data_IF_004747615372
#
_entry.id   IF_004747615372
#
_cell.length_a   1.000
_cell.length_b   1.000
_cell.length_c   1.000
_cell.angle_alpha   90.00
_cell.angle_beta   90.00
_cell.angle_gamma   90.00
#
_symmetry.space_group_name_H-M   'P 1'
#
loop_
_entity.id
_entity.type
_entity.pdbx_description
1 polymer ?
#
# COMPACT_ATOMS: atom_id res chain seq x y z
N UNK A 1 5.40 -26.81 6.77
CA UNK A 1 6.54 -26.48 6.32
C UNK A 1 6.11 -24.74 7.32
N UNK A 2 5.59 -23.94 6.88
CA UNK A 2 5.30 -22.69 7.66
C UNK A 2 5.54 -22.76 8.86
N UNK A 3 4.71 -23.51 9.62
CA UNK A 3 5.05 -23.59 11.25
C UNK A 3 6.67 -23.36 11.30
N UNK A 4 7.57 -24.27 10.96
CA UNK A 4 8.61 -24.35 11.13
C UNK A 4 9.73 -23.25 10.57
N UNK A 5 9.50 -22.34 9.71
CA UNK A 5 9.33 -21.12 8.98
C UNK A 5 9.23 -20.08 10.28
N UNK A 6 8.40 -19.95 11.07
CA UNK A 6 7.64 -18.95 12.00
C UNK A 6 8.86 -19.21 13.25
N UNK A 7 8.83 -20.51 13.29
CA UNK A 7 9.91 -21.11 14.27
C UNK A 7 10.86 -21.09 14.60
N UNK A 8 11.64 -20.70 13.17
CA UNK A 8 13.26 -20.89 12.79
C UNK A 8 13.58 -19.13 13.12
N UNK A 9 12.52 -18.07 12.41
CA UNK A 9 12.46 -16.87 12.57
C UNK A 9 12.86 -16.64 14.40
N UNK A 10 11.92 -16.81 14.78
CA UNK A 10 11.68 -16.15 16.32
C UNK A 10 13.11 -16.79 17.12
N UNK A 11 13.57 -18.12 16.78
CA UNK A 11 14.75 -18.53 17.20
C UNK A 11 15.88 -17.61 16.92
N UNK A 12 16.14 -17.12 15.54
CA UNK A 12 17.02 -16.30 14.77
C UNK A 12 16.90 -15.12 15.63
N UNK A 13 15.84 -14.57 15.97
CA UNK A 13 15.49 -12.97 16.49
C UNK A 13 16.12 -13.12 18.07
N UNK A 14 15.51 -13.98 19.10
CA UNK A 14 16.46 -14.11 20.22
C UNK A 14 17.58 -14.14 20.59
N UNK A 15 18.32 -15.13 19.41
CA UNK A 15 19.42 -15.72 19.98
C UNK A 15 20.70 -14.42 19.12
N UNK A 16 19.91 -13.71 18.42
CA UNK A 16 20.64 -12.27 17.90
C UNK A 16 21.49 -11.83 18.74
N UNK A 17 23.08 -11.78 18.59
CA UNK A 17 24.14 -10.71 19.14
C UNK A 17 22.95 -9.33 19.79
N UNK A 18 22.21 -8.79 18.61
CA UNK A 18 22.23 -7.90 18.98
C UNK A 18 20.77 -7.77 19.54
N UNK A 19 19.95 -8.35 20.38
CA UNK A 19 18.74 -8.53 20.75
C UNK A 19 18.45 -7.40 21.49
N UNK A 20 18.85 -6.30 22.36
CA UNK A 20 18.22 -5.74 23.09
C UNK A 20 17.84 -4.41 21.98
N UNK A 21 18.84 -4.11 21.59
CA UNK A 21 19.00 -2.94 19.95
C UNK A 21 17.58 -3.57 18.68
N UNK A 22 17.76 -5.07 18.15
CA UNK A 22 16.63 -5.40 17.76
C UNK A 22 15.28 -4.80 18.20
N UNK A 23 14.70 -5.37 20.01
CA UNK A 23 13.94 -5.55 20.90
C UNK A 23 13.71 -4.07 20.63
N UNK A 24 14.56 -2.83 20.98
CA UNK A 24 14.11 -1.44 20.78
C UNK A 24 13.34 -0.96 19.26
N UNK A 25 14.39 -1.29 18.52
CA UNK A 25 13.88 -0.80 17.12
C UNK A 25 12.32 -1.61 16.90
N UNK A 26 12.03 -2.94 17.25
CA UNK A 26 10.97 -3.84 17.12
C UNK A 26 9.95 -2.78 17.71
N UNK A 27 10.09 -2.55 19.35
CA UNK A 27 9.41 -1.53 19.70
C UNK A 27 9.02 -0.02 19.39
N UNK A 28 10.04 0.83 18.83
CA UNK A 28 9.71 1.68 18.30
C UNK A 28 8.99 1.63 16.55
N UNK A 29 9.53 0.39 16.00
CA UNK A 29 8.29 0.53 14.68
C UNK A 29 6.82 0.04 14.83
N UNK A 30 6.44 -0.53 16.48
CA UNK A 30 5.50 -1.21 16.85
C UNK A 30 4.44 0.15 16.97
N UNK A 31 5.06 1.40 17.98
CA UNK A 31 4.79 2.28 18.44
C UNK A 31 4.53 3.28 17.06
N UNK A 32 5.48 3.32 15.77
CA UNK A 32 4.78 4.04 14.88
C UNK A 32 3.61 3.36 13.80
N UNK A 33 3.70 1.99 13.74
CA UNK A 33 2.46 1.35 13.35
C UNK A 33 1.29 2.01 13.82
N UNK A 34 0.88 1.99 15.45
CA UNK A 34 -0.13 1.82 15.72
C UNK A 34 -0.26 3.71 15.71
N UNK A 35 0.37 4.50 15.79
CA UNK A 35 0.61 6.00 15.57
C UNK A 35 -0.42 6.48 13.86
N UNK A 36 0.50 5.94 13.24
CA UNK A 36 0.27 5.54 11.68
C UNK A 36 -1.33 5.27 11.38
N UNK A 37 -1.52 4.15 12.32
CA UNK A 37 -2.87 3.30 12.12
C UNK A 37 -3.84 4.35 12.65
N UNK A 38 -4.04 4.89 13.57
CA UNK A 38 -5.00 5.94 14.21
C UNK A 38 -4.95 7.29 13.16
N UNK A 39 -3.85 7.34 12.77
CA UNK A 39 -3.97 8.88 11.39
C UNK A 39 -4.76 8.87 10.28
N UNK A 40 -4.41 7.46 9.95
CA UNK A 40 -5.03 6.80 8.74
C UNK A 40 -6.45 6.48 8.88
N UNK A 41 -7.42 6.19 9.80
CA UNK A 41 -8.03 5.91 10.85
C UNK A 41 -9.02 7.37 10.37
N UNK A 42 -8.48 8.44 11.20
CA UNK A 42 -8.89 9.47 11.29
C UNK A 42 -9.01 10.13 10.40
N UNK A 43 -7.89 10.05 9.36
CA UNK A 43 -8.26 10.37 7.37
C UNK A 43 -9.63 10.13 6.93
N UNK A 44 -9.41 8.95 7.00
CA UNK A 44 -10.29 8.23 6.62
C UNK A 44 -11.73 8.64 6.45
N UNK A 45 -11.93 8.83 7.74
CA UNK A 45 -13.66 9.35 7.96
C UNK A 45 -13.52 11.53 7.84
N UNK A 46 -12.50 11.54 8.20
CA UNK A 46 -11.99 13.17 8.34
C UNK A 46 -12.02 13.93 6.50
N UNK A 47 -11.25 12.92 5.79
CA UNK A 47 -11.85 13.11 4.54
C UNK A 47 -12.91 13.55 3.80
N UNK A 48 -14.00 12.78 4.41
CA UNK A 48 -15.34 13.03 3.89
C UNK A 48 -15.92 14.32 3.75
N UNK A 49 -16.04 14.38 5.75
CA UNK A 49 -16.73 15.66 6.21
C UNK A 49 -15.53 16.87 5.34
N UNK A 50 -14.04 16.64 5.40
CA UNK A 50 -13.70 17.60 4.88
C UNK A 50 -13.41 18.68 3.54
N UNK A 51 -14.01 17.09 2.92
CA UNK A 51 -14.23 17.59 1.33
C UNK A 51 -15.63 18.20 0.95
N UNK A 52 -16.74 17.70 1.84
CA UNK A 52 -18.07 18.03 1.94
C UNK A 52 -17.74 19.77 2.54
N UNK A 53 -17.29 20.01 3.14
CA UNK A 53 -17.37 21.59 3.81
C UNK A 53 -16.45 22.17 2.45
N UNK A 54 -15.64 21.73 2.14
CA UNK A 54 -14.98 22.37 1.06
C UNK A 54 -16.04 22.56 -0.16
N UNK A 55 -17.02 22.11 -0.49
CA UNK A 55 -17.94 22.08 -1.47
C UNK A 55 -17.51 21.14 -2.37
N UNK A 56 -16.91 20.11 -1.96
CA UNK A 56 -16.36 19.14 -3.31
C UNK A 56 -16.78 17.80 -2.97
N UNK A 57 -17.71 17.11 -4.30
CA UNK A 57 -17.90 15.65 -4.04
C UNK A 57 -16.55 14.64 -3.72
N UNK A 58 -17.04 14.22 -2.33
CA UNK A 58 -15.84 13.40 -1.43
C UNK A 58 -15.18 12.24 -2.71
N UNK A 59 -15.99 11.30 -2.71
CA UNK A 59 -15.66 10.19 -3.47
C UNK A 59 -14.83 10.52 -4.79
N UNK A 60 -15.45 11.44 -5.86
CA UNK A 60 -14.67 11.83 -7.02
C UNK A 60 -12.96 12.50 -6.22
N UNK A 61 -13.32 13.69 -5.86
CA UNK A 61 -11.97 13.47 -5.50
C UNK A 61 -10.90 13.00 -4.84
N UNK A 62 -11.15 11.75 -4.17
CA UNK A 62 -10.36 10.55 -3.38
C UNK A 62 -10.62 10.03 -4.81
N UNK A 63 -10.82 10.12 -5.80
CA UNK A 63 -10.47 9.23 -6.98
C UNK A 63 -9.85 10.01 -7.98
N UNK A 64 -9.65 11.21 -7.86
CA UNK A 64 -8.83 12.14 -8.65
C UNK A 64 -7.47 12.24 -7.63
N UNK A 65 -7.13 11.78 -6.69
CA UNK A 65 -5.84 11.44 -6.09
C UNK A 65 -5.53 10.47 -5.81
N UNK A 66 -6.37 9.38 -6.54
CA UNK A 66 -5.79 8.08 -6.05
C UNK A 66 -4.35 7.85 -7.43
N UNK A 67 -4.69 8.11 -8.52
CA UNK A 67 -3.28 8.02 -9.26
C UNK A 67 -1.73 8.57 -8.24
N UNK A 68 -2.05 9.45 -8.03
CA UNK A 68 -0.77 10.15 -7.15
C UNK A 68 -0.39 9.06 -5.55
N UNK A 69 -1.61 8.87 -5.41
CA UNK A 69 -1.51 7.83 -4.10
C UNK A 69 -1.18 6.38 -4.36
N UNK A 70 -1.02 5.92 -5.57
CA UNK A 70 -0.24 4.78 -5.85
C UNK A 70 1.18 4.96 -6.34
N UNK A 71 1.42 5.71 -7.45
CA UNK A 71 2.75 6.12 -7.73
C UNK A 71 3.33 6.72 -6.19
N UNK A 72 3.10 7.29 -5.56
CA UNK A 72 3.89 7.71 -4.33
C UNK A 72 3.84 6.36 -3.24
N UNK A 73 2.86 5.60 -3.22
CA UNK A 73 2.89 4.30 -2.61
C UNK A 73 4.12 3.33 -2.75
N UNK A 74 4.15 3.06 -4.56
CA UNK A 74 5.19 2.40 -4.80
C UNK A 74 6.56 3.05 -4.82
N UNK A 75 6.41 4.41 -5.12
CA UNK A 75 7.75 4.90 -4.47
C UNK A 75 8.41 4.94 -3.07
N UNK A 76 7.11 4.72 -1.95
CA UNK A 76 7.37 4.56 -0.67
C UNK A 76 8.40 3.23 -0.27
N UNK A 77 7.49 2.61 -1.25
CA UNK A 77 7.53 0.76 -0.89
C UNK A 77 9.34 0.44 -1.60
N UNK A 78 9.16 1.17 -2.57
CA UNK A 78 10.97 1.01 -3.25
C UNK A 78 12.21 1.76 -2.23
N UNK A 79 11.59 2.10 -1.33
CA UNK A 79 12.68 3.04 -0.67
C UNK A 79 12.64 2.39 0.68
N UNK A 80 11.31 2.24 1.61
CA UNK A 80 11.15 1.54 2.32
C UNK A 80 10.83 -0.35 3.13
N UNK A 81 10.67 -0.43 1.74
CA UNK A 81 10.10 -2.03 1.56
C UNK A 81 11.13 -2.40 1.35
N UNK A 82 12.39 -2.71 1.75
CA UNK A 82 13.51 -3.95 1.48
C UNK A 82 12.96 -5.38 1.23
N UNK A 83 12.92 -5.51 0.25
CA UNK A 83 12.37 -6.54 0.13
C UNK A 83 13.17 -8.09 0.48
N UNK A 84 12.28 -9.24 0.84
CA UNK A 84 12.76 -10.13 1.38
C UNK A 84 13.74 -11.02 0.40
N UNK A 85 14.16 -10.51 -0.56
CA UNK A 85 15.00 -11.03 -1.77
C UNK A 85 16.34 -11.51 -1.24
N UNK A 86 16.82 -10.91 -0.19
CA UNK A 86 18.46 -11.00 0.78
C UNK A 86 17.97 -12.10 1.55
N UNK A 87 16.82 -12.40 2.46
CA UNK A 87 16.41 -13.37 3.08
C UNK A 87 16.13 -14.65 2.43
N UNK A 88 16.25 -14.94 1.02
CA UNK A 88 15.45 -16.03 0.36
C UNK A 88 16.70 -17.18 -0.09
N UNK A 89 17.98 -16.04 -0.10
CA UNK A 89 19.09 -16.92 -0.34
C UNK A 89 19.79 -17.55 0.36
N UNK A 90 19.63 -17.89 2.05
CA UNK A 90 19.87 -19.31 2.45
C UNK A 90 19.17 -20.67 2.43
N UNK A 91 17.78 -19.98 2.00
CA UNK A 91 16.89 -20.90 1.61
C UNK A 91 16.97 -21.58 0.47
N UNK A 92 17.56 -21.15 -0.56
CA UNK A 92 18.30 -22.25 -2.05
C UNK A 92 18.81 -22.80 -1.89
N UNK A 93 19.82 -23.23 -0.65
CA UNK A 93 20.86 -23.99 -0.45
C UNK A 93 19.83 -25.35 0.35
N UNK A 94 18.89 -25.07 0.80
CA UNK A 94 18.58 -26.39 2.00
C UNK A 94 17.42 -27.12 0.56
N UNK A 95 16.73 -28.25 0.88
CA UNK A 95 16.36 -29.18 0.21
C UNK A 95 15.06 -29.09 0.06
N UNK A 96 14.38 -27.61 -0.35
CA UNK A 96 12.95 -26.92 -0.58
C UNK A 96 12.93 -26.62 -1.82
N UNK A 97 11.71 -26.90 -2.24
CA UNK A 97 11.41 -26.54 -3.86
C UNK A 97 11.52 -25.31 -4.02
N UNK A 98 12.26 -24.75 -5.33
CA UNK A 98 12.17 -23.12 -5.56
C UNK A 98 10.69 -22.42 -5.31
N UNK A 99 9.51 -23.39 -6.17
CA UNK A 99 7.98 -22.55 -6.13
C UNK A 99 7.47 -22.53 -4.69
N UNK A 100 8.03 -22.97 -3.94
CA UNK A 100 7.50 -22.89 -2.39
C UNK A 100 8.68 -21.85 -1.68
N UNK A 101 9.13 -21.88 -1.91
CA UNK A 101 10.19 -20.45 -1.69
C UNK A 101 9.70 -19.33 -1.69
N UNK A 102 9.14 -19.23 -3.26
CA UNK A 102 8.63 -17.87 -3.77
C UNK A 102 7.52 -17.81 -3.11
N UNK A 103 6.57 -19.09 -3.61
CA UNK A 103 4.83 -18.28 -2.51
C UNK A 103 4.95 -18.14 -1.09
N UNK A 104 6.05 -18.54 -0.44
CA UNK A 104 6.27 -18.16 0.85
C UNK A 104 6.89 -16.02 0.87
N UNK A 105 7.56 -16.31 0.29
CA UNK A 105 8.01 -14.51 0.00
C UNK A 105 6.95 -13.74 -0.30
N UNK A 106 6.30 -13.96 -0.79
CA UNK A 106 5.26 -13.76 -2.05
C UNK A 106 4.07 -13.54 -0.78
N UNK A 107 4.09 -14.26 0.17
CA UNK A 107 2.86 -14.25 0.91
C UNK A 107 3.23 -13.89 1.66
N UNK A 108 4.75 -13.38 2.61
CA UNK A 108 4.96 -12.66 3.59
C UNK A 108 4.69 -11.42 3.25
N UNK A 109 5.40 -10.79 2.31
CA UNK A 109 4.78 -9.46 1.26
C UNK A 109 3.54 -9.08 1.42
N UNK A 110 2.62 -9.88 1.49
CA UNK A 110 1.30 -10.11 0.95
C UNK A 110 0.49 -9.51 2.70
N UNK A 111 1.16 -9.85 3.52
CA UNK A 111 1.10 -9.81 5.02
C UNK A 111 1.49 -8.71 5.57
N UNK A 112 2.84 -7.92 4.82
CA UNK A 112 3.46 -6.88 5.46
C UNK A 112 2.60 -5.33 6.05
N UNK A 113 2.76 -4.87 6.75
CA UNK A 113 2.30 -3.51 7.11
C UNK A 113 1.82 -2.51 6.20
N UNK A 114 3.22 -2.43 5.43
CA UNK A 114 2.96 -1.60 4.30
C UNK A 114 1.49 -2.40 3.26
N UNK A 115 1.22 -3.30 3.56
CA UNK A 115 -0.49 -3.10 3.01
C UNK A 115 -1.75 -3.18 3.46
N UNK A 116 -1.57 -3.55 4.72
CA UNK A 116 -2.66 -3.23 5.70
C UNK A 116 -2.87 -1.94 6.41
N UNK A 117 -1.73 -1.14 5.88
CA UNK A 117 -1.60 0.07 6.31
C UNK A 117 -2.54 1.11 5.49
N UNK A 118 -3.21 0.48 4.42
CA UNK A 118 -4.13 1.23 3.33
C UNK A 118 -5.69 0.80 3.48
N UNK A 119 -6.17 0.13 4.93
CA UNK A 119 -7.23 -0.51 4.76
C UNK A 119 -7.01 0.15 5.87
N UNK A 120 -6.63 0.59 6.28
CA UNK A 120 -6.89 1.92 7.88
C UNK A 120 -7.56 3.11 7.37
N UNK A 121 -6.97 3.68 5.95
CA UNK A 121 -7.62 4.50 5.04
C UNK A 121 -9.03 4.37 4.68
N UNK A 122 -9.01 3.31 3.69
CA UNK A 122 -10.21 2.83 2.98
C UNK A 122 -10.80 2.28 3.71
N UNK A 123 -11.13 1.32 4.73
CA UNK A 123 -12.30 0.96 5.44
C UNK A 123 -13.13 2.05 6.02
N UNK A 124 -12.66 2.64 6.86
CA UNK A 124 -13.25 4.14 7.95
C UNK A 124 -14.20 4.97 6.60
N UNK A 125 -13.23 5.11 5.32
CA UNK A 125 -13.85 5.76 4.43
C UNK A 125 -14.92 5.60 3.68
N UNK A 126 -15.03 3.64 3.70
CA UNK A 126 -16.47 3.15 2.91
C UNK A 126 -17.05 2.97 3.51
N UNK A 127 -17.17 3.03 5.23
CA UNK A 127 -17.68 3.11 6.09
C UNK A 127 -18.47 4.66 5.71
N UNK A 128 -17.98 5.49 6.12
CA UNK A 128 -18.75 6.98 6.11
C UNK A 128 -19.23 7.32 4.93
N UNK A 129 -18.76 6.65 3.39
CA UNK A 129 -19.41 6.38 2.36
C UNK A 129 -20.96 5.93 2.58
N UNK A 130 -20.99 4.65 3.24
CA UNK A 130 -22.04 4.25 3.23
C UNK A 130 -23.12 4.81 4.26
N UNK A 131 -22.88 5.10 5.22
CA UNK A 131 -23.70 6.24 6.33
C UNK A 131 -24.36 7.41 5.12
N UNK A 132 -23.20 8.11 4.77
CA UNK A 132 -24.04 8.79 3.87
C UNK A 132 -24.68 8.77 2.74
N UNK A 133 -25.34 8.09 2.55
CA UNK A 133 -26.22 7.59 1.56
C UNK A 133 -25.59 6.63 0.37
N UNK A 134 -24.55 6.36 0.25
CA UNK A 134 -23.70 6.04 -1.00
C UNK A 134 -24.45 4.51 -1.56
N UNK A 135 -24.27 4.07 -2.62
CA UNK A 135 -25.02 2.68 -2.79
C UNK A 135 -23.88 1.96 -2.55
N UNK A 136 -24.06 1.14 -1.59
CA UNK A 136 -23.11 0.23 -1.06
C UNK A 136 -23.05 -1.06 -1.86
N UNK A 137 -23.32 -1.54 -2.70
CA UNK A 137 -22.93 -2.32 -3.82
C UNK A 137 -21.80 -1.67 -4.88
N UNK A 138 -22.01 -0.29 -5.14
CA UNK A 138 -21.05 0.10 -5.53
C UNK A 138 -19.38 0.69 -4.86
N UNK A 139 -19.95 0.68 -3.82
CA UNK A 139 -18.98 0.95 -2.56
C UNK A 139 -17.76 -0.15 -2.52
N UNK A 140 -18.35 -1.42 -2.26
CA UNK A 140 -17.80 -2.75 -2.04
C UNK A 140 -16.85 -2.82 -3.58
N UNK A 141 -17.29 -2.91 -4.65
CA UNK A 141 -16.66 -2.63 -5.58
C UNK A 141 -15.64 -1.95 -6.32
N UNK A 142 -15.98 -0.77 -5.76
CA UNK A 142 -14.62 0.63 -5.72
C UNK A 142 -13.77 0.06 -4.71
N UNK A 143 -14.15 -0.64 -3.94
CA UNK A 143 -13.39 -0.98 -2.43
C UNK A 143 -12.45 -2.25 -2.84
N UNK A 144 -13.23 -3.13 -3.27
CA UNK A 144 -12.48 -4.07 -3.92
C UNK A 144 -11.10 -3.81 -4.95
N UNK A 145 -11.69 -2.99 -5.66
CA UNK A 145 -11.16 -2.45 -7.01
C UNK A 145 -9.81 -1.30 -6.28
N UNK A 146 -9.87 -0.89 -5.41
CA UNK A 146 -8.41 -0.34 -4.62
C UNK A 146 -7.86 -1.16 -3.86
N UNK A 147 -8.09 -1.96 -3.13
CA UNK A 147 -7.78 -3.20 -2.29
C UNK A 147 -7.14 -4.21 -3.68
N UNK A 148 -7.25 -4.70 -4.59
CA UNK A 148 -6.80 -5.10 -5.68
C UNK A 148 -4.93 -4.56 -5.82
N UNK A 149 -5.70 -3.22 -6.74
CA UNK A 149 -4.39 -2.27 -6.97
C UNK A 149 -3.37 -1.88 -6.06
N UNK A 150 -3.52 -1.76 -4.79
CA UNK A 150 -2.63 -1.86 -3.74
C UNK A 150 -1.90 -3.28 -3.47
N UNK A 151 -2.34 -4.10 -3.90
CA UNK A 151 -1.84 -5.48 -4.26
C UNK A 151 -0.85 -5.24 -5.25
N UNK A 152 -1.43 -5.60 -6.24
CA UNK A 152 -0.69 -5.03 -8.01
C UNK A 152 0.40 -3.59 -7.37
N UNK A 153 0.28 -3.06 -6.58
CA UNK A 153 1.55 -2.34 -5.82
C UNK A 153 2.73 -2.77 -5.43
N UNK A 154 1.83 -4.01 -4.43
CA UNK A 154 3.42 -4.58 -3.82
C UNK A 154 3.87 -5.72 -4.80
N UNK A 155 3.28 -6.06 -5.60
CA UNK A 155 4.06 -7.17 -6.42
C UNK A 155 4.77 -6.54 -7.65
N UNK A 156 4.07 -4.97 -7.85
CA UNK A 156 4.97 -4.31 -8.95
C UNK A 156 6.58 -4.33 -7.93
N UNK A 157 6.76 -3.68 -7.16
CA UNK A 157 7.51 -3.47 -5.54
C UNK A 157 8.34 -4.36 -5.88
N UNK A 158 8.14 -5.94 -5.99
CA UNK A 158 8.65 -7.37 -5.73
C UNK A 158 9.42 -7.42 -7.04
N UNK A 159 8.95 -6.87 -8.43
CA UNK A 159 9.17 -6.97 -9.27
C UNK A 159 10.54 -5.88 -9.62
N UNK A 160 10.17 -4.79 -9.47
CA UNK A 160 11.17 -3.85 -9.66
C UNK A 160 12.24 -3.53 -8.86
N UNK A 161 12.18 -3.71 -7.78
CA UNK A 161 13.51 -3.79 -6.71
C UNK A 161 14.59 -3.99 -7.27
N UNK A 162 14.72 -5.27 -8.19
CA UNK A 162 16.02 -5.14 -8.49
C UNK A 162 16.52 -4.14 -9.47
N UNK A 163 16.32 -3.29 -9.93
CA UNK A 163 16.47 -2.20 -11.09
C UNK A 163 16.65 -0.89 -10.31
N UNK A 164 17.22 -0.32 -9.79
CA UNK A 164 18.10 1.38 -8.62
C UNK A 164 17.15 2.41 -9.69
N UNK A 165 17.52 2.20 -11.02
CA UNK A 165 17.38 3.29 -12.02
C UNK A 165 15.73 3.37 -12.51
N UNK A 166 14.98 2.86 -12.02
CA UNK A 166 13.21 2.66 -11.66
C UNK A 166 13.01 3.38 -10.88
N UNK A 167 13.62 3.76 -9.43
CA UNK A 167 13.10 4.77 -8.71
C UNK A 167 13.35 6.04 -9.03
N UNK A 168 14.24 6.37 -9.87
CA UNK A 168 14.84 7.74 -10.11
C UNK A 168 13.57 8.50 -11.00
N UNK A 169 13.55 7.21 -11.60
CA UNK A 169 12.07 7.14 -13.23
C UNK A 169 10.79 7.69 -12.61
N UNK A 170 10.27 6.96 -11.37
CA UNK A 170 9.08 7.14 -10.63
C UNK A 170 8.59 8.39 -9.95
N UNK A 171 9.89 8.64 -9.26
CA UNK A 171 9.97 10.17 -9.33
C UNK A 171 9.86 11.00 -10.18
N UNK A 172 10.52 11.18 -10.49
CA UNK A 172 10.81 11.85 -12.40
C UNK A 172 9.39 11.95 -12.90
N UNK A 173 8.52 11.04 -13.33
CA UNK A 173 7.28 10.75 -13.29
C UNK A 173 6.07 11.63 -12.43
N UNK A 174 6.47 11.69 -11.19
CA UNK A 174 5.31 12.44 -10.36
C UNK A 174 6.09 13.56 -10.78
N UNK A 175 6.85 14.49 -10.23
CA UNK A 175 7.73 14.99 -10.30
C UNK A 175 7.24 16.28 -11.67
N UNK A 176 7.45 15.50 -12.49
CA UNK A 176 7.03 15.70 -13.97
C UNK A 176 5.31 15.68 -14.13
N UNK A 177 4.66 15.18 -14.04
CA UNK A 177 3.08 15.06 -13.75
C UNK A 177 2.44 15.97 -12.92
N UNK A 178 3.29 16.42 -11.67
CA UNK A 178 3.09 17.09 -10.47
C UNK A 178 2.74 18.45 -10.94
N UNK A 179 4.17 18.98 -12.04
CA UNK A 179 4.69 20.17 -12.27
C UNK A 179 3.79 20.45 -13.62
N UNK A 180 3.48 19.54 -14.41
CA UNK A 180 2.51 19.33 -15.65
C UNK A 180 1.29 20.17 -15.28
N UNK A 181 0.74 19.84 -14.13
CA UNK A 181 -0.64 19.90 -13.75
C UNK A 181 -0.77 21.33 -12.69
N UNK A 182 0.42 21.82 -12.20
CA UNK A 182 0.81 23.12 -11.94
C UNK A 182 0.50 24.46 -12.76
N UNK A 183 1.36 23.66 -13.93
CA UNK A 183 1.24 24.83 -15.28
C UNK A 183 0.74 24.66 -15.99
N UNK A 184 -1.03 24.17 -15.31
CA UNK A 184 -2.04 23.65 -16.64
C UNK A 184 -1.51 23.23 -18.01
N UNK A 185 -0.38 22.98 -18.15
CA UNK A 185 -0.03 21.85 -19.78
C UNK A 185 -0.92 20.74 -19.66
N UNK A 186 -0.76 19.85 -18.54
CA UNK A 186 -1.63 18.60 -18.76
C UNK A 186 -2.11 18.23 -17.69
N UNK A 187 -2.87 17.58 -17.23
CA UNK A 187 -3.14 16.94 -16.09
C UNK A 187 -3.85 15.61 -15.86
N UNK A 188 -3.29 14.73 -16.06
CA UNK A 188 -3.81 13.28 -15.62
C UNK A 188 -4.59 12.94 -14.72
N UNK A 189 -5.30 13.72 -14.15
CA UNK A 189 -6.30 12.91 -13.42
C UNK A 189 -7.47 13.19 -14.24
N UNK A 190 -7.70 13.79 -15.13
CA UNK A 190 -8.77 13.62 -16.52
C UNK A 190 -8.80 12.65 -17.11
N UNK A 191 -7.77 11.47 -17.11
CA UNK A 191 -7.80 10.21 -17.42
C UNK A 191 -8.29 9.46 -16.46
N UNK A 192 -7.23 9.68 -15.11
CA UNK A 192 -7.73 8.58 -14.16
C UNK A 192 -8.67 8.65 -13.93
N UNK A 193 -9.04 10.02 -13.30
CA UNK A 193 -10.45 9.69 -12.64
C UNK A 193 -11.69 9.00 -13.22
N UNK A 194 -11.89 9.12 -14.38
CA UNK A 194 -12.97 7.98 -14.79
C UNK A 194 -12.89 7.06 -14.74
N UNK A 195 -11.56 6.05 -14.60
CA UNK A 195 -11.29 4.90 -14.39
C UNK A 195 -11.71 4.52 -13.02
N UNK A 196 -11.30 5.62 -12.49
CA UNK A 196 -11.58 4.90 -10.43
C UNK A 196 -13.03 5.20 -10.34
N UNK A 197 -13.30 5.95 -11.06
CA UNK A 197 -14.95 6.64 -10.94
C UNK A 197 -16.02 5.18 -11.63
N UNK A 198 -15.40 5.23 -12.37
CA UNK A 198 -15.99 3.40 -13.12
C UNK A 198 -16.56 2.29 -12.58
N UNK A 199 -15.35 2.31 -11.35
CA UNK A 199 -15.36 1.36 -10.18
C UNK A 199 -16.98 1.06 -9.59
N UNK A 200 -16.74 2.53 -9.11
CA UNK A 200 -18.18 2.56 -8.46
C UNK A 200 -19.05 2.86 -8.98
N UNK A 201 -19.34 3.58 -10.52
CA UNK A 201 -20.41 4.18 -11.32
C UNK A 201 -21.01 2.41 -11.81
N UNK A 202 -20.53 1.04 -12.12
CA UNK A 202 -20.74 -0.17 -12.40
C UNK A 202 -21.91 -0.49 -11.33
N UNK A 203 -23.00 -0.51 -12.38
CA UNK A 203 -24.51 -0.54 -11.88
C UNK A 203 -24.80 -2.40 -11.81
N UNK A 204 -24.72 -3.03 -9.86
CA UNK A 204 -25.41 -4.41 -10.31
C UNK A 204 -26.56 -3.82 -9.97
#
# INVERSE_FOLDING_TARGET
MIKKFIYLEWKAFTRSASFGTNLAMKILIGFLMIYFSIVFIGMGVGAFYILKEMNMEPLITVNRFLIYYFLSDLVIRLLMQAIPVLNIKPLLVLPFKKPTIVHFSLGKTALSFFNWVHAFFFIPFSVVLAIEGYNIGSIIVWFLAVCSLVYINNFLNIILSNIDKLFVVFIGLILALGAAQYYKIFNITNFTTPVFQGFYDTKW
#
